data_IF_146613499196
#
_entry.id   IF_146613499196
#
_cell.length_a   1.000
_cell.length_b   1.000
_cell.length_c   1.000
_cell.angle_alpha   90.00
_cell.angle_beta   90.00
_cell.angle_gamma   90.00
#
_symmetry.space_group_name_H-M   'P 1'
#
loop_
_entity.id
_entity.type
_entity.pdbx_description
1 polymer ?
#
# COMPACT_ATOMS: atom_id res chain seq x y z
N UNK A 1 2.62 17.26 -24.62
CA UNK A 1 2.91 15.88 -24.87
C UNK A 1 1.56 15.16 -24.02
N UNK A 2 0.93 13.90 -24.06
CA UNK A 2 0.25 13.50 -23.08
C UNK A 2 1.54 12.82 -22.53
N UNK A 3 0.32 13.26 -21.08
CA UNK A 3 1.31 12.13 -20.02
C UNK A 3 0.39 10.97 -19.15
N UNK A 4 0.08 9.75 -19.42
CA UNK A 4 -1.01 9.21 -18.91
C UNK A 4 -0.02 8.48 -17.90
N UNK A 5 -0.62 8.83 -16.68
CA UNK A 5 0.55 7.89 -15.50
C UNK A 5 -0.74 7.30 -14.84
N UNK A 6 -0.39 5.83 -14.41
CA UNK A 6 -1.20 4.82 -13.09
C UNK A 6 -0.54 5.16 -11.86
N UNK A 7 -1.51 5.86 -11.32
CA UNK A 7 -1.15 6.07 -9.63
C UNK A 7 -1.48 4.46 -8.75
N UNK A 8 0.06 3.61 -8.34
CA UNK A 8 -0.37 2.34 -7.72
C UNK A 8 -0.53 2.63 -6.37
N UNK A 9 -1.03 1.95 -5.56
CA UNK A 9 -0.72 2.50 -3.90
C UNK A 9 -1.36 1.07 -3.06
N UNK A 10 -0.89 0.92 -1.62
CA UNK A 10 -1.53 0.27 -0.37
C UNK A 10 -1.76 -1.09 -1.12
N UNK A 11 -0.82 -1.73 -1.88
CA UNK A 11 -0.73 -3.19 -2.55
C UNK A 11 -0.98 -4.32 -1.60
N UNK A 12 -0.43 -4.49 -0.34
CA UNK A 12 -0.55 -5.13 0.49
C UNK A 12 -0.06 -6.55 0.40
N UNK A 13 0.56 -7.14 -0.71
CA UNK A 13 1.34 -8.61 -0.98
C UNK A 13 -0.29 -8.88 -1.80
N UNK A 14 -1.09 -8.36 -2.34
CA UNK A 14 -2.49 -8.64 -2.72
C UNK A 14 -1.60 -8.70 -4.22
N UNK A 15 -0.68 -10.21 -5.09
CA UNK A 15 -0.46 -10.14 -6.24
C UNK A 15 -1.45 -10.39 -7.34
N UNK A 16 -2.44 -11.12 -7.05
CA UNK A 16 -4.00 -10.74 -8.20
C UNK A 16 -4.49 -9.83 -8.45
N UNK A 17 -4.23 -9.25 -7.23
CA UNK A 17 -4.93 -7.54 -7.43
C UNK A 17 -4.41 -6.86 -8.25
N UNK A 18 -2.96 -6.72 -8.10
CA UNK A 18 -1.67 -6.18 -8.58
C UNK A 18 -1.83 -6.42 -10.01
N UNK A 19 -1.73 -7.85 -10.75
CA UNK A 19 -1.51 -8.27 -12.16
C UNK A 19 -3.02 -7.74 -12.88
N UNK A 20 -4.04 -7.65 -11.89
CA UNK A 20 -5.48 -6.94 -12.78
C UNK A 20 -5.33 -5.68 -12.68
N UNK A 21 -4.68 -4.94 -12.06
CA UNK A 21 -4.74 -3.51 -11.74
C UNK A 21 -3.43 -3.23 -13.07
N UNK A 22 -2.73 -3.88 -13.01
CA UNK A 22 -1.34 -3.43 -14.14
C UNK A 22 -2.11 -3.90 -15.73
N UNK A 23 -3.00 -4.36 -15.70
CA UNK A 23 -3.59 -5.19 -17.09
C UNK A 23 -4.64 -4.15 -17.64
N UNK A 24 -5.36 -3.68 -16.58
CA UNK A 24 -6.25 -2.43 -16.84
C UNK A 24 -5.17 -1.26 -16.60
N UNK A 25 -4.48 -0.58 -16.26
CA UNK A 25 -3.69 0.37 -16.50
C UNK A 25 -3.19 0.45 -17.79
N UNK A 26 -2.82 -0.50 -18.28
CA UNK A 26 -2.24 -0.69 -19.45
C UNK A 26 -3.34 -0.83 -20.52
N UNK A 27 -4.65 -1.14 -20.36
CA UNK A 27 -5.31 -0.72 -21.53
C UNK A 27 -6.16 0.55 -21.39
N UNK A 28 -5.63 1.19 -20.70
CA UNK A 28 -6.18 2.46 -20.44
C UNK A 28 -5.11 3.60 -21.12
N UNK A 29 -4.56 3.22 -21.79
CA UNK A 29 -3.08 3.38 -22.22
C UNK A 29 -1.66 4.04 -21.07
N UNK A 30 -1.54 3.69 -19.90
CA UNK A 30 -1.07 3.92 -18.89
C UNK A 30 0.69 3.78 -19.51
N UNK A 31 1.54 4.87 -19.47
CA UNK A 31 3.10 4.57 -19.99
C UNK A 31 4.02 4.98 -18.65
N UNK A 32 3.38 5.67 -17.57
CA UNK A 32 3.91 5.94 -16.31
C UNK A 32 3.34 5.46 -15.27
N UNK A 33 4.24 4.80 -14.42
CA UNK A 33 3.69 4.29 -12.56
C UNK A 33 4.61 5.40 -11.79
N UNK A 34 3.39 5.60 -11.20
CA UNK A 34 4.02 6.33 -9.95
C UNK A 34 3.42 5.08 -8.39
N UNK A 35 4.22 5.14 -7.47
CA UNK A 35 3.89 4.11 -6.80
C UNK A 35 4.14 4.42 -5.11
N UNK A 36 3.04 4.70 -4.67
CA UNK A 36 2.69 4.86 -3.31
C UNK A 36 2.94 3.70 -2.02
N UNK A 37 3.67 3.35 -1.39
CA UNK A 37 3.68 1.75 -1.43
C UNK A 37 3.07 1.28 -0.56
N UNK A 38 3.37 0.42 1.13
CA UNK A 38 2.93 -0.76 1.28
C UNK A 38 2.92 -1.67 0.37
N UNK A 39 3.54 -2.22 -0.10
CA UNK A 39 4.18 -3.24 -0.95
C UNK A 39 3.22 -4.67 -0.23
N UNK A 40 4.11 -4.76 0.37
CA UNK A 40 3.84 -6.08 1.28
C UNK A 40 3.06 -6.25 2.25
N UNK A 41 2.99 -7.58 2.83
CA UNK A 41 2.33 -7.85 4.19
C UNK A 41 0.62 -6.93 4.10
N UNK A 42 -0.68 -7.74 4.20
CA UNK A 42 -0.57 -8.67 5.21
C UNK A 42 -0.94 -10.21 3.94
N UNK A 43 -0.78 -9.53 2.87
CA UNK A 43 -0.78 -10.50 1.84
C UNK A 43 0.19 -11.62 1.36
N UNK A 44 0.17 -12.60 0.79
CA UNK A 44 1.10 -13.66 0.46
C UNK A 44 2.28 -13.18 -1.02
N UNK A 45 2.20 -12.10 -1.28
CA UNK A 45 2.84 -11.38 -2.14
C UNK A 45 4.17 -11.30 -1.83
N UNK A 46 5.22 -12.15 -2.18
CA UNK A 46 6.70 -11.24 -2.00
C UNK A 46 7.25 -11.13 -3.61
N UNK A 47 8.35 -11.76 -3.44
CA UNK A 47 9.21 -11.86 -4.90
C UNK A 47 8.58 -12.20 -6.54
N UNK A 48 7.36 -12.69 -6.13
CA UNK A 48 6.26 -12.73 -7.43
C UNK A 48 5.85 -11.61 -7.40
N UNK A 49 5.36 -10.66 -6.32
CA UNK A 49 5.11 -8.99 -6.74
C UNK A 49 5.99 -7.96 -7.75
N UNK A 50 7.37 -8.25 -6.42
CA UNK A 50 7.96 -7.78 -6.77
C UNK A 50 8.44 -8.00 -8.35
N UNK A 51 8.47 -9.14 -9.16
CA UNK A 51 8.74 -9.63 -10.45
C UNK A 51 7.74 -8.51 -10.95
N UNK A 52 6.53 -8.20 -10.45
CA UNK A 52 5.15 -7.54 -11.54
C UNK A 52 5.69 -6.32 -11.55
N UNK A 53 6.18 -5.82 -10.25
CA UNK A 53 6.62 -4.17 -10.50
C UNK A 53 7.54 -3.54 -11.26
N UNK A 54 8.82 -4.56 -11.43
CA UNK A 54 9.79 -4.25 -12.30
C UNK A 54 9.85 -4.33 -13.66
N UNK A 55 8.85 -4.92 -14.03
CA UNK A 55 8.37 -4.54 -15.90
C UNK A 55 7.76 -3.32 -15.89
N UNK A 56 7.58 -2.28 -14.80
CA UNK A 56 7.03 -1.44 -15.30
C UNK A 56 7.28 -0.03 -15.12
N UNK A 57 7.16 1.42 -16.10
CA UNK A 57 8.04 1.80 -15.87
C UNK A 57 7.79 3.31 -14.78
N UNK A 58 7.85 2.08 -13.42
CA UNK A 58 8.03 3.07 -12.12
C UNK A 58 8.92 4.04 -12.42
N UNK A 59 8.48 5.54 -12.24
CA UNK A 59 9.26 6.21 -12.47
C UNK A 59 9.25 7.55 -11.02
N UNK A 60 8.67 7.31 -10.24
CA UNK A 60 8.29 7.73 -8.66
C UNK A 60 7.32 6.44 -7.63
N UNK A 61 8.74 6.51 -6.88
CA UNK A 61 8.55 5.28 -5.33
C UNK A 61 8.42 5.79 -4.40
N UNK A 62 7.88 5.97 -3.20
CA UNK A 62 7.72 6.36 -1.62
C UNK A 62 7.45 5.49 -0.53
N UNK A 63 8.02 5.91 0.17
CA UNK A 63 7.97 4.44 1.50
C UNK A 63 6.98 4.18 1.93
N UNK A 64 6.36 3.25 2.03
CA UNK A 64 4.86 3.41 3.32
C UNK A 64 5.30 2.95 4.94
N UNK A 65 4.28 3.14 5.50
CA UNK A 65 4.31 2.19 7.40
C UNK A 65 4.81 1.00 7.28
N UNK A 66 4.11 0.19 6.49
CA UNK A 66 4.20 -1.82 6.35
C UNK A 66 5.56 -2.00 5.70
N UNK A 67 6.48 -1.24 5.16
CA UNK A 67 7.53 -1.17 4.26
C UNK A 67 8.56 -0.93 5.97
N UNK A 68 8.48 0.13 6.24
CA UNK A 68 8.96 0.54 7.50
C UNK A 68 9.31 -0.49 8.79
N UNK A 69 8.05 -1.15 8.84
CA UNK A 69 7.75 -2.16 10.00
C UNK A 69 8.28 -3.30 9.92
N UNK A 70 8.60 -4.08 8.50
CA UNK A 70 9.68 -4.87 8.18
C UNK A 70 11.12 -4.28 8.26
N UNK A 71 11.65 -3.27 7.32
CA UNK A 71 12.71 -2.80 8.07
C UNK A 71 12.91 -2.84 9.41
N UNK A 72 12.41 -2.21 10.12
CA UNK A 72 12.56 -2.37 11.83
C UNK A 72 12.31 -3.74 12.12
N UNK A 73 11.68 -4.53 12.16
CA UNK A 73 12.39 -5.65 12.39
C UNK A 73 13.16 -6.20 11.96
N UNK A 74 13.88 -6.03 10.36
CA UNK A 74 15.28 -6.11 10.44
C UNK A 74 16.59 -5.93 11.18
N UNK A 75 16.24 -5.01 11.63
CA UNK A 75 17.27 -4.17 12.41
C UNK A 75 17.28 -3.70 14.00
N UNK A 76 16.36 -5.24 14.15
CA UNK A 76 16.36 -5.62 15.57
C UNK A 76 15.27 -5.06 16.13
N UNK A 77 14.57 -4.26 15.76
CA UNK A 77 13.24 -2.97 16.51
C UNK A 77 11.86 -4.32 16.44
N UNK A 78 11.56 -4.88 17.15
CA UNK A 78 10.72 -6.02 17.91
C UNK A 78 10.28 -6.05 19.29
N UNK A 79 9.18 -6.63 19.51
CA UNK A 79 8.63 -7.20 20.31
C UNK A 79 7.63 -8.10 20.53
N UNK A 80 7.61 -9.05 21.29
CA UNK A 80 7.03 -10.61 21.45
C UNK A 80 6.22 -10.75 22.68
N UNK A 81 5.27 -9.22 23.03
CA UNK A 81 4.85 -9.04 24.41
C UNK A 81 3.57 -8.80 24.16
N UNK A 82 3.54 -7.90 22.92
CA UNK A 82 2.19 -7.41 22.82
C UNK A 82 2.19 -8.62 21.31
N UNK A 83 0.14 -8.52 21.11
CA UNK A 83 -0.26 -9.42 19.93
C UNK A 83 0.12 -8.88 18.19
N UNK A 84 0.15 -7.32 18.16
CA UNK A 84 0.12 -6.75 17.42
C UNK A 84 2.06 -6.69 16.58
N UNK A 85 2.59 -6.54 17.70
CA UNK A 85 3.96 -6.83 17.46
C UNK A 85 4.65 -7.88 17.10
N UNK A 86 4.03 -9.41 17.53
CA UNK A 86 4.09 -10.86 17.20
C UNK A 86 3.47 -10.93 16.23
N UNK A 87 2.59 -10.37 15.85
CA UNK A 87 1.63 -10.12 14.07
C UNK A 87 3.00 -10.00 13.28
N UNK A 88 3.04 -8.39 13.39
CA UNK A 88 3.92 -7.77 12.58
C UNK A 88 5.36 -8.96 12.28
N UNK A 89 5.83 -9.58 13.31
CA UNK A 89 7.19 -10.19 13.48
C UNK A 89 6.90 -11.48 12.73
N UNK A 90 5.53 -12.29 13.19
CA UNK A 90 5.58 -13.22 12.47
C UNK A 90 5.43 -13.08 10.93
N UNK A 91 4.70 -11.73 10.59
CA UNK A 91 4.13 -11.58 9.14
C UNK A 91 5.22 -10.88 8.32
N UNK A 92 6.52 -10.20 9.43
CA UNK A 92 7.97 -10.39 8.55
C UNK A 92 8.82 -11.38 8.23
N UNK A 93 8.43 -12.86 9.00
CA UNK A 93 9.55 -13.98 9.14
C UNK A 93 8.64 -14.53 7.48
N UNK A 94 7.56 -14.63 7.67
CA UNK A 94 6.99 -15.29 6.26
C UNK A 94 7.56 -14.66 5.14
N UNK A 95 7.45 -13.48 4.94
CA UNK A 95 8.35 -12.41 3.96
C UNK A 95 9.15 -12.59 3.70
N UNK A 96 10.45 -12.30 4.79
CA UNK A 96 11.91 -12.63 4.88
C UNK A 96 12.23 -14.26 4.31
N UNK A 97 11.69 -15.34 4.60
CA UNK A 97 12.09 -16.08 4.11
C UNK A 97 11.92 -16.68 2.31
N UNK A 98 11.07 -15.47 1.93
CA UNK A 98 10.63 -16.15 0.49
C UNK A 98 11.36 -14.37 -0.08
N UNK A 99 12.12 -13.57 0.25
CA UNK A 99 12.54 -12.42 -0.49
C UNK A 99 13.87 -12.29 -0.60
N UNK A 100 14.14 -11.29 -1.90
CA UNK A 100 15.57 -11.08 -2.33
C UNK A 100 16.06 -10.38 -1.07
N UNK A 101 17.14 -10.70 -0.71
CA UNK A 101 18.01 -9.31 -0.01
C UNK A 101 18.18 -7.87 -0.83
N UNK A 102 18.32 -7.91 -2.43
CA UNK A 102 18.28 -6.58 -3.35
C UNK A 102 16.97 -6.48 -2.73
N UNK A 103 16.03 -7.00 -2.73
CA UNK A 103 14.07 -6.11 -2.09
C UNK A 103 14.70 -5.09 -1.08
N UNK A 104 15.47 -5.68 -0.13
CA UNK A 104 15.64 -4.91 1.35
C UNK A 104 16.30 -3.95 1.04
N UNK A 105 17.42 -4.19 -0.10
CA UNK A 105 18.53 -2.85 -0.09
C UNK A 105 17.95 -1.57 -0.89
N UNK A 106 16.63 -1.77 -2.03
CA UNK A 106 15.51 -1.07 -2.64
C UNK A 106 14.60 -0.38 -1.71
N UNK A 107 13.85 -1.02 -0.92
CA UNK A 107 13.32 -0.48 0.43
C UNK A 107 13.36 0.05 1.10
N UNK A 108 14.93 0.32 1.38
CA UNK A 108 15.54 1.00 2.45
C UNK A 108 16.32 2.61 1.35
N UNK A 109 16.17 2.11 0.23
CA UNK A 109 16.49 3.49 -0.54
C UNK A 109 15.69 5.07 -0.87
N UNK A 110 14.57 3.73 -0.79
CA UNK A 110 13.11 5.02 -1.13
C UNK A 110 12.80 6.10 -0.37
N UNK A 111 12.75 6.90 -0.37
CA UNK A 111 12.20 8.14 0.05
C UNK A 111 10.80 8.48 0.76
N UNK A 112 10.47 9.10 2.08
CA UNK A 112 9.26 9.79 2.31
C UNK A 112 8.58 10.36 1.35
N UNK A 113 9.33 11.18 0.59
CA UNK A 113 8.29 12.17 -0.36
C UNK A 113 9.28 12.18 -1.81
N UNK A 114 8.70 12.34 -2.75
CA UNK A 114 9.29 12.47 -4.13
C UNK A 114 8.53 13.61 -4.34
N UNK A 115 9.38 14.83 -5.25
CA UNK A 115 8.99 16.01 -5.53
C UNK A 115 9.08 16.01 -7.12
N UNK A 116 8.10 15.82 -8.31
CA UNK A 116 7.84 15.78 -9.43
C UNK A 116 7.77 16.93 -10.08
N UNK A 117 7.86 17.06 -11.35
CA UNK A 117 7.14 17.72 -12.08
C UNK A 117 7.05 17.34 -13.61
N UNK A 118 5.80 17.12 -13.70
CA UNK A 118 5.40 17.16 -15.69
C UNK A 118 4.74 18.06 -16.17
N UNK A 119 5.37 18.38 -17.63
CA UNK A 119 5.11 19.72 -18.49
C UNK A 119 4.68 21.02 -17.33
N UNK A 120 5.76 21.12 -16.80
CA UNK A 120 5.29 22.27 -15.91
C UNK A 120 4.65 22.16 -14.26
N UNK A 121 3.38 21.19 -14.06
CA UNK A 121 2.77 20.85 -13.24
C UNK A 121 3.51 20.13 -11.72
N UNK A 122 3.75 20.63 -10.64
CA UNK A 122 4.51 20.13 -9.54
C UNK A 122 3.62 19.43 -8.83
N UNK A 123 4.47 18.26 -8.48
CA UNK A 123 3.32 17.23 -7.59
C UNK A 123 4.49 16.92 -6.24
N UNK A 124 3.54 16.62 -5.16
CA UNK A 124 4.04 15.99 -4.25
C UNK A 124 3.46 14.92 -3.94
N UNK A 125 4.64 14.01 -3.66
CA UNK A 125 4.15 12.23 -3.56
C UNK A 125 4.47 11.77 -2.43
N UNK A 126 3.61 11.24 -1.60
CA UNK A 126 4.19 11.07 -0.47
C UNK A 126 3.01 9.85 -0.28
N UNK A 127 3.62 8.43 1.09
CA UNK A 127 2.90 7.60 1.36
C UNK A 127 1.95 7.99 2.09
N UNK A 128 2.19 8.99 3.09
CA UNK A 128 1.05 10.22 4.14
C UNK A 128 1.74 11.43 4.18
N UNK A 129 2.09 11.86 5.01
CA UNK A 129 2.54 13.22 5.30
C UNK A 129 3.70 12.94 4.78
N UNK A 130 4.46 14.25 4.11
CA UNK A 130 5.91 14.39 3.18
C UNK A 130 7.08 13.79 4.18
N UNK A 131 7.02 13.88 5.75
CA UNK A 131 8.06 13.86 6.61
C UNK A 131 7.70 12.52 7.83
N UNK A 132 6.64 11.79 7.46
CA UNK A 132 6.00 11.02 8.02
C UNK A 132 4.99 9.85 7.74
N UNK A 133 5.38 8.79 6.80
CA UNK A 133 4.46 7.51 6.51
C UNK A 133 3.09 7.10 7.29
N UNK A 134 2.89 7.36 8.93
CA UNK A 134 1.86 6.69 9.60
C UNK A 134 1.04 7.85 9.99
N UNK A 135 0.23 6.77 10.85
CA UNK A 135 -0.81 7.90 11.57
C UNK A 135 -2.17 8.02 10.88
N UNK A 136 -3.23 8.90 11.41
CA UNK A 136 -4.29 9.53 11.35
C UNK A 136 -4.17 10.82 10.47
N UNK A 137 -3.58 11.45 10.21
CA UNK A 137 -3.68 12.73 10.40
C UNK A 137 -4.35 13.29 8.85
N UNK A 138 -4.45 12.59 7.88
CA UNK A 138 -4.84 12.17 6.56
C UNK A 138 -6.27 11.34 5.87
N UNK A 139 -6.90 11.18 7.79
CA UNK A 139 -8.63 10.51 7.41
C UNK A 139 -9.18 11.46 6.54
N UNK A 140 -9.77 10.51 5.91
CA UNK A 140 -10.77 11.30 5.06
C UNK A 140 -12.11 13.00 5.84
N UNK A 141 -11.96 12.28 7.15
CA UNK A 141 -13.16 13.29 8.11
C UNK A 141 -12.40 14.16 8.45
N UNK A 142 -10.62 14.72 8.42
CA UNK A 142 -10.59 15.95 9.41
C UNK A 142 -10.52 16.69 8.41
N UNK A 143 -10.38 18.27 9.02
CA UNK A 143 -10.21 19.32 8.72
C UNK A 143 -8.94 19.64 7.18
N UNK A 144 -9.23 20.15 6.40
CA UNK A 144 -8.32 20.88 5.62
C UNK A 144 -6.89 21.15 6.21
N UNK A 145 -6.95 21.88 7.17
CA UNK A 145 -5.87 22.01 8.17
C UNK A 145 -4.62 21.26 7.80
N UNK A 146 -5.10 20.02 8.02
CA UNK A 146 -4.46 18.68 8.18
C UNK A 146 -4.08 17.98 6.84
N UNK A 147 -4.49 18.63 5.75
CA UNK A 147 -4.27 18.60 4.34
C UNK A 147 -3.48 19.24 3.94
N UNK A 148 -3.34 20.55 4.25
CA UNK A 148 -2.39 21.61 3.56
C UNK A 148 -1.31 21.16 4.46
N UNK A 149 -1.05 20.54 4.76
CA UNK A 149 0.31 19.63 5.02
C UNK A 149 1.42 18.45 4.26
N UNK A 150 0.35 18.39 3.42
CA UNK A 150 1.23 18.01 1.99
C UNK A 150 1.45 18.84 1.05
N UNK A 151 0.88 20.08 1.42
CA UNK A 151 1.27 21.26 0.20
C UNK A 151 2.33 22.40 0.53
N UNK A 152 2.98 22.39 -0.42
CA UNK A 152 3.48 23.74 0.01
C UNK A 152 3.28 24.69 -1.29
N UNK A 153 3.89 26.29 -1.42
CA UNK A 153 3.85 26.93 -2.13
C UNK A 153 4.41 26.53 -3.56
N UNK A 154 4.84 25.69 -3.31
CA UNK A 154 5.30 25.13 -4.74
C UNK A 154 4.77 23.96 -5.53
N UNK A 155 3.60 23.57 -4.21
CA UNK A 155 2.81 22.31 -4.91
C UNK A 155 1.61 22.59 -6.07
N UNK A 156 1.47 22.21 -6.75
CA UNK A 156 -0.12 22.15 -7.39
C UNK A 156 -0.94 21.09 -7.37
N UNK A 157 0.14 20.10 -6.96
CA UNK A 157 -1.27 18.36 -6.85
C UNK A 157 -0.56 17.58 -5.97
N UNK A 158 -1.02 17.43 -4.31
CA UNK A 158 -0.34 16.45 -3.97
C UNK A 158 -1.21 14.91 -3.92
N UNK A 159 -0.35 14.11 -4.12
CA UNK A 159 -0.84 12.52 -4.49
C UNK A 159 -0.51 12.23 -3.31
N UNK A 160 -1.44 11.15 -2.06
CA UNK A 160 -0.98 10.26 -1.14
C UNK A 160 -1.49 9.11 -1.37
N UNK A 161 -1.55 8.47 -0.18
CA UNK A 161 -2.23 6.90 -0.03
C UNK A 161 -2.96 6.29 1.55
N UNK A 162 -2.05 5.04 2.10
CA UNK A 162 -2.55 4.89 3.48
C UNK A 162 -3.48 4.79 4.21
N UNK A 163 -4.62 5.66 3.75
CA UNK A 163 -6.23 5.63 4.39
C UNK A 163 -6.70 4.64 3.27
N UNK A 164 -6.27 4.40 2.41
CA UNK A 164 -7.12 3.42 1.62
C UNK A 164 -8.61 3.62 0.70
N UNK A 165 -8.59 4.67 0.44
CA UNK A 165 -9.87 5.36 0.24
C UNK A 165 -9.79 6.59 -1.10
N UNK A 166 -10.10 6.20 -2.05
CA UNK A 166 -10.17 6.97 -3.20
C UNK A 166 -10.47 8.45 -2.98
N UNK A 167 -9.89 9.55 -3.03
CA UNK A 167 -10.52 10.72 -2.78
C UNK A 167 -9.69 11.91 -3.58
N UNK A 168 -10.68 13.12 -4.54
CA UNK A 168 -10.45 14.53 -4.95
C UNK A 168 -10.68 15.33 -3.65
N UNK A 169 -10.37 16.15 -3.14
CA UNK A 169 -9.77 17.63 -2.09
C UNK A 169 -9.38 18.20 -2.67
N UNK A 170 -9.36 19.70 -2.15
CA UNK A 170 -8.28 20.92 -2.23
C UNK A 170 -8.30 21.02 -1.07
N UNK A 171 -6.64 21.50 -1.23
CA UNK A 171 -6.36 22.26 0.17
C UNK A 171 -6.88 23.58 0.20
N UNK A 172 -6.11 24.46 1.31
CA UNK A 172 -6.74 25.93 1.22
C UNK A 172 -6.27 26.63 0.48
N UNK A 173 -5.11 26.91 -0.17
CA UNK A 173 -5.13 27.75 -1.51
C UNK A 173 -5.70 27.03 -3.25
N UNK A 174 -6.72 25.97 -2.77
CA UNK A 174 -7.03 25.00 -4.21
C UNK A 174 -6.48 24.37 -5.02
N UNK A 175 -5.35 24.08 -4.32
CA UNK A 175 -4.09 23.03 -4.93
C UNK A 175 -4.84 21.62 -4.67
N UNK A 176 -5.08 20.51 -5.52
CA UNK A 176 -5.32 19.39 -5.54
C UNK A 176 -4.74 18.45 -4.94
N UNK A 177 -5.71 17.00 -3.81
CA UNK A 177 -5.23 15.98 -3.26
C UNK A 177 -5.88 15.09 -3.54
N UNK A 178 -4.94 13.67 -4.33
CA UNK A 178 -5.62 12.85 -4.87
C UNK A 178 -5.00 11.56 -3.51
N UNK A 179 -5.99 10.62 -3.57
CA UNK A 179 -5.51 9.45 -3.01
C UNK A 179 -6.11 8.58 -4.48
N UNK A 180 -5.48 7.46 -4.51
CA UNK A 180 -5.90 6.52 -5.75
C UNK A 180 -7.05 5.44 -5.19
N UNK A 181 -6.53 5.15 -3.55
CA UNK A 181 -7.32 4.25 -2.77
C UNK A 181 -6.08 3.06 -2.49
N UNK A 182 -6.56 1.76 -2.51
CA UNK A 182 -5.95 0.65 -2.07
C UNK A 182 -5.93 -0.79 -3.02
N UNK A 183 -5.23 -0.52 -3.75
CA UNK A 183 -5.06 -2.03 -3.94
C UNK A 183 -5.60 -3.46 -4.01
N UNK A 184 -4.75 -3.20 -2.54
CA UNK A 184 -4.77 -4.79 -2.29
C UNK A 184 -5.63 -4.61 -0.90
N UNK A 185 -6.41 -3.70 -0.21
CA UNK A 185 -6.91 -3.38 0.97
C UNK A 185 -8.19 -2.61 0.84
N UNK A 186 -9.04 -2.23 -0.41
CA UNK A 186 -9.55 -1.18 -0.20
C UNK A 186 -10.49 -1.00 1.09
N UNK A 187 -10.78 0.19 1.68
CA UNK A 187 -11.68 0.09 2.91
C UNK A 187 -13.10 1.30 2.60
N UNK A 188 -14.04 0.53 3.53
CA UNK A 188 -15.08 1.65 3.49
C UNK A 188 -15.61 1.15 4.59
N UNK A 189 -16.48 2.51 4.93
CA UNK A 189 -17.19 2.60 6.03
C UNK A 189 -18.67 2.39 6.14
N UNK A 190 -19.04 2.52 4.72
CA UNK A 190 -20.38 2.91 4.02
C UNK A 190 -21.32 1.35 3.44
N UNK A 191 -21.39 0.48 4.06
CA UNK A 191 -22.09 -1.20 3.35
C UNK A 191 -22.37 -0.59 2.00
N UNK A 192 -23.17 0.09 1.57
CA UNK A 192 -23.84 0.24 0.49
C UNK A 192 -22.99 0.03 -0.64
N UNK A 193 -21.43 0.85 -0.66
CA UNK A 193 -20.47 0.85 -1.34
C UNK A 193 -19.62 -0.27 -1.22
N UNK A 194 -19.48 -0.53 -0.23
CA UNK A 194 -18.67 -2.07 0.00
C UNK A 194 -18.64 -2.87 -1.77
N UNK A 195 -17.08 -3.31 -1.64
CA UNK A 195 -16.83 -3.97 -2.97
C UNK A 195 -15.53 -4.54 -2.89
N UNK A 196 -15.46 -5.56 -3.17
CA UNK A 196 -13.57 -6.60 -3.28
C UNK A 196 -12.88 -5.74 -4.69
N UNK A 197 -13.84 -5.31 -5.08
CA UNK A 197 -13.09 -4.30 -6.35
C UNK A 197 -10.69 -3.63 -5.59
N UNK A 198 -9.63 -3.55 -6.67
CA UNK A 198 -9.04 -3.18 -6.16
C UNK A 198 -8.82 -1.98 -6.74
N UNK A 199 -8.48 -1.04 -6.26
CA UNK A 199 -8.78 0.39 -6.68
C UNK A 199 -7.20 0.90 -6.38
N UNK A 200 -7.33 2.54 -8.01
CA UNK A 200 -6.02 2.74 -8.27
C UNK A 200 -6.63 4.32 -8.86
N UNK A 201 -6.03 5.04 -8.93
CA UNK A 201 -5.61 6.17 -10.16
C UNK A 201 -5.52 6.02 -11.50
N UNK A 202 -5.65 7.04 -12.60
CA UNK A 202 -5.11 7.50 -13.23
C UNK A 202 -5.03 9.02 -13.92
N UNK A 203 -4.38 9.34 -14.08
CA UNK A 203 -4.21 10.99 -13.89
C UNK A 203 -3.43 11.22 -15.93
N UNK A 204 -3.85 12.46 -16.47
CA UNK A 204 -3.76 12.85 -17.82
C UNK A 204 -3.07 14.23 -17.40
N UNK A 205 -1.69 14.15 -18.11
CA UNK A 205 -1.62 15.69 -18.24
C UNK A 205 -0.94 15.94 -19.90
N UNK A 206 -1.65 16.94 -20.12
CA UNK A 206 -1.13 17.21 -21.49
C UNK A 206 -1.06 19.02 -21.43
N UNK A 207 -0.12 18.72 -22.42
CA UNK A 207 0.07 20.34 -22.69
C UNK A 207 0.22 21.41 -21.31
N UNK A 208 0.96 21.29 -20.32
CA UNK A 208 0.71 21.70 -18.65
C UNK A 208 -0.07 22.13 -18.40
N UNK A 209 -1.49 21.45 -19.07
CA UNK A 209 -2.95 20.89 -17.75
C UNK A 209 -2.90 19.76 -17.27
N UNK A 210 -3.78 19.52 -15.91
CA UNK A 210 -4.79 18.38 -15.75
C UNK A 210 -5.56 17.83 -16.04
N UNK A 211 -5.56 17.16 -17.36
CA UNK A 211 -7.00 17.27 -17.97
C UNK A 211 -7.76 15.98 -17.90
N UNK A 212 -7.38 15.58 -17.00
CA UNK A 212 -7.97 13.64 -16.44
C UNK A 212 -7.49 13.49 -15.00
N UNK A 213 -8.68 12.74 -14.27
CA UNK A 213 -8.45 12.24 -13.16
C UNK A 213 -9.84 10.96 -12.82
N UNK A 214 -8.82 9.72 -13.27
CA UNK A 214 -9.84 8.54 -13.14
C UNK A 214 -9.35 7.63 -12.18
N UNK A 215 -10.79 8.02 -11.34
CA UNK A 215 -10.78 6.88 -10.11
C UNK A 215 -11.11 5.17 -10.82
N UNK A 216 -10.66 4.28 -10.39
CA UNK A 216 -11.12 3.17 -11.13
C UNK A 216 -10.76 2.12 -9.97
N UNK A 217 -11.67 0.80 -10.63
CA UNK A 217 -12.44 -0.26 -9.52
C UNK A 217 -11.86 -1.35 -10.55
N UNK A 218 -11.12 -2.42 -10.21
CA UNK A 218 -10.41 -3.59 -11.06
C UNK A 218 -11.26 -5.01 -10.23
N UNK A 219 -12.05 -5.57 -10.98
CA UNK A 219 -12.50 -6.93 -10.20
C UNK A 219 -10.74 -8.06 -10.39
N UNK A 220 -10.78 -8.41 -9.62
CA UNK A 220 -9.46 -10.08 -9.59
C UNK A 220 -10.73 -10.80 -8.90
N UNK A 221 -9.50 -11.91 -9.34
CA UNK A 221 -9.91 -13.51 -8.82
C UNK A 221 -9.74 -13.32 -7.41
N UNK A 222 -10.66 -13.22 -6.35
CA UNK A 222 -10.04 -13.19 -4.56
C UNK A 222 -9.75 -14.68 -4.09
N UNK A 223 -10.78 -15.89 -5.04
CA UNK A 223 -10.52 -16.96 -4.58
C UNK A 223 -9.25 -17.81 -4.87
N UNK A 224 -8.82 -17.29 -6.50
CA UNK A 224 -7.14 -17.47 -6.46
C UNK A 224 -6.37 -16.51 -6.04
N UNK A 225 -6.40 -15.49 -5.08
CA UNK A 225 -5.74 -14.83 -3.99
C UNK A 225 -5.24 -15.69 -2.83
N UNK A 226 -6.93 -16.25 -2.35
CA UNK A 226 -6.48 -17.15 -1.27
C UNK A 226 -6.34 -18.18 -1.37
N UNK A 227 -6.19 -19.46 -2.19
CA UNK A 227 -5.49 -20.40 -2.53
C UNK A 227 -4.10 -20.05 -2.68
N UNK A 228 -3.38 -18.79 -3.06
CA UNK A 228 -2.44 -18.40 -3.41
C UNK A 228 -1.78 -18.16 -1.65
N UNK A 229 -2.47 -17.44 -1.07
CA UNK A 229 -2.31 -17.29 0.47
C UNK A 229 -2.21 -18.99 1.50
N UNK A 230 -3.39 -19.50 1.12
CA UNK A 230 -3.28 -20.94 1.59
C UNK A 230 -1.86 -21.61 1.15
N UNK A 231 -1.34 -21.65 -0.16
CA UNK A 231 -0.37 -22.88 -0.74
C UNK A 231 0.72 -21.87 -0.38
N UNK A 232 1.39 -21.17 0.21
CA UNK A 232 1.99 -20.30 0.75
C UNK A 232 2.45 -20.70 2.28
N UNK A 233 1.35 -20.82 2.95
CA UNK A 233 1.50 -21.06 4.18
C UNK A 233 1.16 -19.25 4.98
N UNK A 234 0.62 -18.87 4.61
CA UNK A 234 0.43 -17.26 5.14
C UNK A 234 -0.01 -17.66 6.71
N UNK A 235 0.92 -16.93 7.30
CA UNK A 235 0.21 -16.62 8.45
C UNK A 235 -0.65 -15.97 8.98
N UNK A 236 -2.02 -16.11 9.87
CA UNK A 236 -3.14 -15.70 10.00
C UNK A 236 -3.84 -15.68 8.99
N UNK A 237 -4.20 -16.89 8.47
CA UNK A 237 -5.11 -17.07 7.30
C UNK A 237 -6.39 -17.09 7.51
N UNK A 238 -7.09 -16.88 8.45
CA UNK A 238 -8.37 -17.19 8.73
C UNK A 238 -8.74 -15.65 8.79
N UNK A 239 -7.48 -14.44 9.05
CA UNK A 239 -7.40 -12.78 8.87
C UNK A 239 -7.87 -12.56 7.46
N UNK A 240 -6.84 -13.50 6.73
CA UNK A 240 -7.00 -12.85 5.17
C UNK A 240 -8.14 -13.16 4.78
N UNK A 241 -8.70 -14.65 5.26
CA UNK A 241 -10.07 -15.43 4.44
C UNK A 241 -11.44 -14.06 4.82
N UNK A 242 -10.63 -13.60 5.86
CA UNK A 242 -11.97 -12.41 6.38
C UNK A 242 -11.72 -11.27 5.43
N UNK A 243 -10.77 -11.20 5.43
CA UNK A 243 -9.96 -9.42 4.66
C UNK A 243 -10.59 -9.39 2.96
N UNK A 244 -10.20 -11.17 2.53
CA UNK A 244 -11.01 -11.54 1.45
C UNK A 244 -12.00 -11.67 1.20
N UNK A 245 -13.54 -12.01 2.19
CA UNK A 245 -14.49 -12.54 1.77
C UNK A 245 -15.56 -11.22 2.33
N UNK A 246 -15.12 -10.69 3.34
CA UNK A 246 -15.95 -9.43 3.80
C UNK A 246 -14.98 -8.49 3.63
N UNK A 247 -14.20 -8.24 3.11
CA UNK A 247 -13.26 -6.33 3.13
C UNK A 247 -13.17 -5.64 4.89
N UNK A 248 -13.26 -6.94 5.27
CA UNK A 248 -12.83 -6.77 7.09
C UNK A 248 -11.59 -7.29 7.42
N UNK A 249 -10.58 -6.07 7.94
CA UNK A 249 -9.17 -6.63 8.21
C UNK A 249 -9.25 -5.98 9.96
N UNK A 250 -9.02 -7.77 10.79
CA UNK A 250 -9.86 -7.73 11.93
C UNK A 250 -8.02 -7.41 12.54
N UNK A 251 -6.93 -6.99 11.99
CA UNK A 251 -5.17 -6.84 12.73
C UNK A 251 -5.32 -5.53 13.66
N UNK A 252 -6.71 -4.94 14.20
CA UNK A 252 -6.93 -4.07 15.17
C UNK A 252 -7.35 -5.48 16.48
N UNK A 253 -7.80 -5.89 16.13
CA UNK A 253 -8.68 -6.92 17.23
C UNK A 253 -8.11 -8.14 18.18
N UNK A 254 -7.56 -7.69 19.01
CA UNK A 254 -6.07 -8.06 19.95
C UNK A 254 -6.65 -9.66 20.64
N UNK A 255 -8.31 -9.56 20.75
CA UNK A 255 -8.58 -11.19 21.37
C UNK A 255 -8.15 -11.73 19.99
N UNK A 256 -8.60 -11.72 19.07
CA UNK A 256 -8.74 -12.91 17.77
C UNK A 256 -6.86 -12.91 17.53
N UNK A 257 -6.11 -11.88 17.50
CA UNK A 257 -5.12 -11.93 17.72
C UNK A 257 -4.39 -12.86 18.45
N UNK A 258 -4.26 -12.99 19.96
CA UNK A 258 -4.09 -13.61 20.84
C UNK A 258 -4.27 -15.01 20.69
N UNK A 259 -5.56 -15.15 20.69
CA UNK A 259 -5.81 -16.52 20.34
C UNK A 259 -5.88 -17.24 19.02
N UNK A 260 -5.20 -16.76 17.93
CA UNK A 260 -4.71 -17.42 16.66
C UNK A 260 -3.23 -17.32 17.16
N UNK A 261 -2.35 -16.41 17.88
CA UNK A 261 -1.31 -16.59 18.37
C UNK A 261 -0.84 -17.73 18.95
N UNK A 262 -1.60 -17.56 20.03
CA UNK A 262 -1.77 -19.49 20.76
C UNK A 262 -1.80 -20.74 20.03
N UNK A 263 -2.98 -20.25 19.45
CA UNK A 263 -3.72 -21.67 18.62
C UNK A 263 -2.32 -22.00 17.56
N UNK A 264 -1.67 -21.41 16.60
CA UNK A 264 -0.75 -21.37 16.06
C UNK A 264 0.87 -21.80 16.51
N UNK A 265 1.01 -21.19 17.54
CA UNK A 265 2.04 -20.97 18.50
C UNK A 265 3.17 -19.99 17.35
N UNK A 266 3.31 -19.09 17.22
CA UNK A 266 4.01 -17.86 16.80
C UNK A 266 4.79 -17.05 17.37
N UNK A 267 4.68 -17.10 18.76
CA UNK A 267 5.78 -16.55 19.52
C UNK A 267 6.91 -17.64 19.16
N UNK A 268 7.00 -18.70 19.40
CA UNK A 268 8.23 -19.57 18.90
C UNK A 268 8.59 -19.60 17.56
N UNK A 269 7.57 -19.71 16.69
CA UNK A 269 8.24 -19.45 15.32
C UNK A 269 9.05 -18.34 14.69
N UNK A 270 8.38 -17.09 15.68
CA UNK A 270 9.06 -15.72 15.98
C UNK A 270 10.57 -15.74 16.30
N UNK A 271 10.59 -16.24 17.62
CA UNK A 271 11.95 -16.27 18.51
C UNK A 271 12.91 -17.50 17.95
N UNK A 272 12.38 -18.63 17.18
CA UNK A 272 13.52 -19.53 16.62
C UNK A 272 13.93 -19.04 15.08
N UNK A 273 13.23 -18.14 14.48
CA UNK A 273 13.73 -17.14 13.42
C UNK A 273 14.97 -15.78 13.96
N UNK A 274 14.46 -15.14 14.71
CA UNK A 274 15.18 -14.05 14.79
C UNK A 274 16.17 -14.09 16.13
N UNK A 275 16.21 -15.68 16.68
CA UNK A 275 17.52 -15.73 17.74
C UNK A 275 18.61 -16.71 16.49
N UNK A 276 18.30 -16.94 15.53
CA UNK A 276 18.82 -17.45 14.47
C UNK A 276 19.92 -16.52 13.30
N UNK A 277 19.40 -15.21 13.09
CA UNK A 277 20.01 -14.25 12.67
C UNK A 277 21.26 -13.38 13.17
#
# INVERSE_FOLDING_TARGET
MNHKIAILSDIHGNATALEAVIADAKTQGASEYWLLEDIFLPGPGANDLVALLKDLPITASVRGNWDDRVLEALDGEYGLEHPKEIQSMRMTQFLMERMDPATIVWLRSLPLLEKKEVEGLRFSISHNLPNKNYGGDLLVENDTEKFDQLLDDEVDVAVYGHVHKQLLRYGSQGQQIINPGSIGMPYFNWEALKNHRAQYAVIEVEDGELVNIQFRKVAYDYEAELELAKSKGLPFIEMYEELRREDNYQGHNLELLASLIEKHGYVEDVKKFFDFL
#
